data_IF_013841901013
#
_entry.id   IF_013841901013
#
_cell.length_a   1.000
_cell.length_b   1.000
_cell.length_c   1.000
_cell.angle_alpha   90.00
_cell.angle_beta   90.00
_cell.angle_gamma   90.00
#
_symmetry.space_group_name_H-M   'P 1'
#
loop_
_entity.id
_entity.type
_entity.pdbx_description
1 polymer ?
#
# COMPACT_ATOMS: atom_id res chain seq x y z
N UNK A 1 26.70 45.24 -46.70
CA UNK A 1 26.59 46.26 -47.55
C UNK A 1 25.06 45.68 -48.28
N UNK A 2 23.67 46.14 -48.31
CA UNK A 2 22.47 46.38 -48.35
C UNK A 2 21.44 45.23 -47.90
N UNK A 3 20.55 46.05 -47.14
CA UNK A 3 19.55 46.56 -47.17
C UNK A 3 18.07 45.42 -47.54
N UNK A 4 17.01 45.40 -47.00
CA UNK A 4 16.17 46.22 -46.79
C UNK A 4 14.76 45.54 -46.53
N UNK A 5 14.26 45.39 -44.89
CA UNK A 5 12.11 45.55 -44.70
C UNK A 5 11.33 44.98 -45.78
N UNK A 6 10.52 44.23 -44.89
CA UNK A 6 9.09 44.49 -44.76
C UNK A 6 8.16 42.83 -44.97
N UNK A 7 7.17 42.93 -44.18
CA UNK A 7 6.45 43.78 -43.30
C UNK A 7 5.48 42.36 -42.87
N UNK A 8 5.06 42.63 -41.56
CA UNK A 8 3.42 42.64 -40.89
C UNK A 8 2.45 41.49 -41.52
N UNK A 9 2.32 40.30 -40.54
CA UNK A 9 0.98 40.25 -40.65
C UNK A 9 0.35 38.89 -39.35
N UNK A 10 -0.38 38.74 -38.26
CA UNK A 10 -0.74 37.78 -37.17
C UNK A 10 -1.53 37.02 -38.29
N UNK A 11 -1.34 35.29 -37.87
CA UNK A 11 -2.60 34.89 -37.87
C UNK A 11 -2.54 33.68 -37.05
N UNK A 12 -2.72 33.92 -35.58
CA UNK A 12 -2.46 32.47 -34.57
C UNK A 12 -4.14 31.84 -35.08
N UNK A 13 -3.28 30.26 -35.71
CA UNK A 13 -4.29 28.94 -35.42
C UNK A 13 -3.46 28.30 -34.81
N UNK A 14 -4.61 28.84 -33.35
CA UNK A 14 -4.58 27.42 -32.21
C UNK A 14 -4.89 26.25 -33.24
N UNK A 15 -3.63 25.66 -33.21
CA UNK A 15 -4.22 24.25 -33.25
C UNK A 15 -4.69 23.14 -32.23
N UNK A 16 -6.02 22.92 -32.12
CA UNK A 16 -6.43 22.06 -30.81
C UNK A 16 -6.42 20.96 -32.01
N UNK A 17 -5.44 20.20 -31.51
CA UNK A 17 -5.36 18.65 -31.45
C UNK A 17 -5.90 18.51 -29.94
N UNK A 18 -7.59 17.54 -30.50
CA UNK A 18 -7.73 16.82 -30.10
C UNK A 18 -7.42 15.99 -30.17
N UNK A 19 -6.82 15.44 -28.87
CA UNK A 19 -6.27 13.59 -29.02
C UNK A 19 -7.07 12.87 -28.58
N UNK A 20 -6.93 11.51 -29.22
CA UNK A 20 -8.14 10.40 -29.19
C UNK A 20 -8.54 10.39 -27.76
N UNK A 21 -9.90 10.06 -27.63
CA UNK A 21 -10.47 9.53 -25.91
C UNK A 21 -10.63 7.82 -26.43
N UNK A 22 -9.26 7.33 -26.37
CA UNK A 22 -9.11 5.79 -26.28
C UNK A 22 -7.95 5.02 -25.81
N UNK A 23 -7.44 4.87 -24.69
CA UNK A 23 -5.71 4.05 -24.49
C UNK A 23 -5.11 5.32 -23.54
N UNK A 24 -5.53 5.96 -22.71
CA UNK A 24 -4.46 7.16 -22.05
C UNK A 24 -4.71 6.46 -20.49
N UNK A 25 -5.31 4.77 -20.03
CA UNK A 25 -5.27 4.83 -18.30
C UNK A 25 -3.50 4.79 -17.60
N UNK A 26 -2.89 5.16 -18.10
CA UNK A 26 -1.50 4.58 -17.76
C UNK A 26 0.01 5.44 -18.50
N UNK A 27 -0.38 6.44 -18.99
CA UNK A 27 0.75 6.77 -19.72
C UNK A 27 0.58 8.46 -19.74
N UNK A 28 1.24 8.80 -18.58
CA UNK A 28 1.53 9.99 -18.49
C UNK A 28 1.78 11.27 -19.63
N UNK A 29 1.04 12.34 -19.57
CA UNK A 29 1.54 13.29 -20.94
C UNK A 29 2.54 13.79 -20.86
N UNK A 30 3.41 14.14 -20.12
CA UNK A 30 4.43 14.41 -19.76
C UNK A 30 5.41 14.07 -18.60
N UNK A 31 6.54 13.47 -18.43
CA UNK A 31 7.72 13.39 -17.26
C UNK A 31 8.78 13.70 -16.88
N UNK A 32 9.03 14.48 -16.15
CA UNK A 32 10.33 15.20 -15.52
C UNK A 32 10.81 14.44 -14.34
N UNK A 33 12.01 14.15 -14.43
CA UNK A 33 12.60 13.38 -13.32
C UNK A 33 13.74 14.27 -12.65
N UNK A 34 13.40 13.94 -11.10
CA UNK A 34 14.34 14.86 -10.17
C UNK A 34 15.50 13.92 -9.51
N UNK A 35 15.91 14.64 -8.61
CA UNK A 35 16.82 13.46 -7.90
C UNK A 35 15.97 12.66 -7.17
N UNK A 36 15.12 13.48 -6.59
CA UNK A 36 14.59 12.86 -5.52
C UNK A 36 12.57 12.76 -5.47
N UNK A 37 12.44 13.47 -6.75
CA UNK A 37 10.86 13.68 -7.48
C UNK A 37 10.85 13.41 -8.60
N UNK A 38 9.31 13.06 -8.76
CA UNK A 38 9.47 13.15 -10.18
C UNK A 38 7.96 14.11 -10.66
N UNK A 39 7.68 14.94 -12.00
CA UNK A 39 6.83 15.44 -12.39
C UNK A 39 5.69 14.88 -12.96
N UNK A 40 4.30 14.67 -13.10
CA UNK A 40 4.02 13.34 -13.65
C UNK A 40 2.87 14.21 -13.75
N UNK A 41 2.35 14.93 -15.06
CA UNK A 41 0.72 15.15 -15.24
C UNK A 41 0.44 16.81 -14.91
N UNK A 42 1.61 17.18 -14.17
CA UNK A 42 1.54 18.50 -13.22
C UNK A 42 1.61 18.05 -11.74
N UNK A 43 1.41 16.93 -11.15
CA UNK A 43 1.44 16.29 -9.76
C UNK A 43 3.08 15.64 -9.61
N UNK A 44 3.38 16.29 -8.38
CA UNK A 44 4.40 15.91 -7.98
C UNK A 44 4.52 14.76 -6.85
N UNK A 45 5.81 13.72 -7.56
CA UNK A 45 5.77 12.39 -6.38
C UNK A 45 7.13 12.02 -6.15
N UNK A 46 7.10 11.31 -5.03
CA UNK A 46 8.73 11.21 -4.41
C UNK A 46 8.54 9.62 -3.69
N UNK A 47 9.56 9.01 -4.16
CA UNK A 47 9.33 7.10 -4.07
C UNK A 47 10.58 6.63 -3.29
N UNK A 48 9.83 6.16 -2.07
CA UNK A 48 10.86 5.50 -1.19
C UNK A 48 10.47 3.74 -1.50
N UNK A 49 11.88 3.34 -0.32
CA UNK A 49 11.98 2.14 -0.40
C UNK A 49 12.57 1.88 1.21
N UNK A 50 11.72 0.51 1.49
CA UNK A 50 11.82 0.45 3.29
C UNK A 50 13.18 -0.32 3.20
N UNK A 51 13.90 -0.20 3.59
CA UNK A 51 14.91 -0.73 4.41
C UNK A 51 15.49 -1.24 5.76
N UNK A 52 14.81 -0.48 6.63
CA UNK A 52 14.78 -1.13 7.91
C UNK A 52 13.29 -1.40 7.95
N UNK A 53 12.88 -2.72 8.99
CA UNK A 53 11.80 -2.88 9.41
C UNK A 53 11.19 -3.37 10.83
N UNK A 54 10.58 -3.68 11.31
CA UNK A 54 10.84 -3.89 12.85
C UNK A 54 10.88 -5.18 13.41
N UNK A 55 11.21 -5.58 14.53
CA UNK A 55 11.68 -7.13 14.57
C UNK A 55 10.41 -8.24 14.66
N UNK A 56 9.58 -7.79 15.11
CA UNK A 56 8.54 -8.18 15.47
C UNK A 56 7.01 -7.31 14.44
N UNK A 57 6.28 -8.29 14.33
CA UNK A 57 4.98 -7.63 13.18
C UNK A 57 3.78 -8.14 13.88
N UNK A 58 3.05 -7.50 13.76
CA UNK A 58 1.58 -7.92 14.94
C UNK A 58 1.06 -7.81 13.46
N UNK A 59 -0.58 -8.41 13.14
CA UNK A 59 -1.72 -8.62 12.16
C UNK A 59 -1.52 -6.79 11.65
N UNK A 60 -1.66 -6.82 10.74
CA UNK A 60 -2.23 -5.29 9.90
C UNK A 60 -1.15 -3.88 10.69
N UNK A 61 0.22 -4.31 10.80
CA UNK A 61 0.67 -3.34 11.24
C UNK A 61 0.98 -2.05 10.04
N UNK A 62 0.92 -2.71 9.11
CA UNK A 62 0.66 -1.45 7.68
C UNK A 62 -0.54 -0.76 7.60
N UNK A 63 -1.55 -1.04 8.53
CA UNK A 63 -2.61 -0.38 8.35
C UNK A 63 -2.26 1.09 8.49
N UNK A 64 -1.68 1.59 9.60
CA UNK A 64 -1.30 3.56 9.25
C UNK A 64 -1.07 3.78 8.46
N UNK A 65 -0.14 2.66 7.32
CA UNK A 65 0.19 3.86 6.24
C UNK A 65 -0.73 3.34 4.83
N UNK A 66 -1.73 2.25 5.19
CA UNK A 66 -2.77 2.12 4.17
C UNK A 66 -3.97 3.36 4.38
N UNK A 67 -4.26 3.71 5.76
CA UNK A 67 -5.06 4.29 6.22
C UNK A 67 -4.66 5.78 5.81
N UNK A 68 -3.13 6.19 5.63
CA UNK A 68 -3.05 7.89 5.50
C UNK A 68 -3.84 8.13 5.09
N UNK A 69 -3.91 9.40 5.49
CA UNK A 69 -5.26 10.39 4.73
C UNK A 69 -4.94 11.25 3.59
N UNK A 70 -3.36 11.48 3.11
CA UNK A 70 -3.14 11.59 2.01
C UNK A 70 -3.00 10.81 0.70
N UNK A 71 -2.53 11.13 -0.38
CA UNK A 71 -2.23 9.96 -1.15
C UNK A 71 -1.27 9.86 -1.63
N UNK A 72 -0.82 8.30 -0.88
CA UNK A 72 0.29 7.62 -0.83
C UNK A 72 -0.28 5.80 -1.44
N UNK A 73 1.12 5.49 -2.60
CA UNK A 73 1.04 4.25 -2.62
C UNK A 73 1.76 3.30 -2.06
N UNK A 74 1.45 2.01 -1.70
CA UNK A 74 2.12 1.25 -0.93
C UNK A 74 2.16 0.19 -1.43
N UNK A 75 3.16 -0.52 -2.05
CA UNK A 75 3.49 -1.45 -2.77
C UNK A 75 4.63 -2.97 -2.48
N UNK A 76 3.70 -3.85 -2.21
CA UNK A 76 4.95 -4.70 -1.86
C UNK A 76 5.00 -6.00 -2.56
N UNK A 77 6.45 -6.22 -3.29
CA UNK A 77 6.78 -7.07 -3.96
C UNK A 77 7.07 -8.61 -3.14
N UNK A 78 6.37 -9.80 -3.63
CA UNK A 78 6.58 -10.78 -2.75
C UNK A 78 7.15 -11.87 -3.96
N UNK A 79 8.27 -12.56 -3.37
CA UNK A 79 8.91 -13.46 -3.95
C UNK A 79 9.35 -14.74 -3.18
N UNK A 80 8.91 -15.93 -3.65
CA UNK A 80 9.49 -16.83 -2.54
C UNK A 80 10.76 -17.50 -3.31
N UNK A 81 11.29 -18.57 -2.09
CA UNK A 81 12.54 -18.22 -1.73
C UNK A 81 12.75 -19.79 -1.95
N UNK A 82 13.00 -20.78 -3.25
CA UNK A 82 13.22 -21.77 -2.95
C UNK A 82 13.99 -22.92 -2.01
N UNK A 83 13.06 -23.95 -1.19
CA UNK A 83 13.23 -24.25 0.37
C UNK A 83 14.58 -24.79 0.01
N UNK A 84 15.36 -25.01 -1.09
CA UNK A 84 17.07 -26.02 -1.03
C UNK A 84 17.92 -24.66 -0.41
N UNK A 85 17.93 -23.65 -1.33
CA UNK A 85 18.30 -22.34 -1.52
C UNK A 85 18.02 -22.06 0.11
N UNK A 86 16.92 -21.65 0.69
CA UNK A 86 16.61 -21.39 1.84
C UNK A 86 17.27 -22.07 3.20
N UNK A 87 17.37 -23.35 3.36
CA UNK A 87 18.03 -23.88 3.85
C UNK A 87 19.54 -24.15 4.32
N UNK A 88 20.16 -24.19 3.09
CA UNK A 88 21.77 -23.77 2.48
C UNK A 88 21.86 -22.18 3.12
N UNK A 89 21.77 -20.74 2.55
CA UNK A 89 21.09 -19.50 3.56
C UNK A 89 21.30 -19.62 4.76
N UNK A 90 20.23 -20.40 5.77
CA UNK A 90 19.98 -20.21 6.86
C UNK A 90 21.55 -21.00 7.45
N UNK A 91 21.79 -22.41 7.31
CA UNK A 91 22.72 -22.99 7.38
C UNK A 91 24.19 -22.11 7.49
N UNK A 92 24.23 -21.11 6.15
CA UNK A 92 25.54 -20.43 6.09
C UNK A 92 25.44 -19.27 7.26
N UNK A 93 24.09 -18.51 7.67
CA UNK A 93 23.91 -17.68 8.47
C UNK A 93 23.93 -18.10 9.62
N UNK A 94 23.65 -19.53 10.55
CA UNK A 94 23.91 -20.07 11.55
C UNK A 94 25.38 -20.66 11.48
N UNK A 95 26.32 -20.89 10.83
CA UNK A 95 27.64 -21.22 11.07
C UNK A 95 28.51 -19.74 11.32
N UNK A 96 27.84 -18.56 10.84
CA UNK A 96 28.58 -17.00 10.72
C UNK A 96 28.17 -16.84 11.92
N UNK A 97 26.82 -16.89 12.56
CA UNK A 97 26.57 -16.45 14.45
C UNK A 97 27.12 -17.28 15.14
N UNK A 98 27.32 -18.82 15.11
CA UNK A 98 28.06 -19.55 15.67
C UNK A 98 29.44 -19.02 15.96
N UNK A 99 30.26 -18.85 14.64
CA UNK A 99 31.51 -18.96 14.81
C UNK A 99 31.62 -17.57 15.70
N UNK A 100 30.93 -16.50 15.44
CA UNK A 100 31.55 -14.88 15.89
C UNK A 100 31.35 -14.99 17.72
N UNK A 101 30.26 -16.04 18.23
CA UNK A 101 30.08 -16.53 19.15
C UNK A 101 31.45 -17.02 20.04
N UNK A 102 31.79 -18.31 19.29
CA UNK A 102 32.88 -18.98 19.67
C UNK A 102 33.91 -18.09 19.58
N UNK A 103 34.40 -16.72 18.78
CA UNK A 103 35.23 -16.31 18.67
C UNK A 103 35.33 -15.17 19.95
N UNK A 104 34.51 -14.54 19.82
CA UNK A 104 33.52 -13.80 21.38
C UNK A 104 34.18 -14.24 22.60
N UNK A 105 33.85 -15.77 23.20
CA UNK A 105 34.25 -16.54 24.19
C UNK A 105 35.71 -16.94 24.42
N UNK A 106 35.96 -17.21 23.19
CA UNK A 106 37.56 -17.75 23.54
C UNK A 106 38.50 -16.03 23.43
N UNK A 107 37.78 -15.07 23.32
CA UNK A 107 38.49 -13.59 23.64
C UNK A 107 38.01 -13.66 25.31
N UNK A 108 37.37 -13.93 25.89
CA UNK A 108 36.79 -13.80 27.56
C UNK A 108 35.81 -12.57 27.65
N UNK A 109 35.38 -12.22 26.36
CA UNK A 109 34.19 -10.92 26.13
C UNK A 109 32.93 -11.69 26.31
N UNK A 110 32.08 -10.72 27.15
CA UNK A 110 30.61 -11.08 27.61
C UNK A 110 29.90 -11.52 26.08
N UNK A 111 29.30 -12.20 26.13
CA UNK A 111 27.95 -12.59 24.59
C UNK A 111 27.25 -10.91 24.47
N UNK A 112 27.04 -10.59 23.45
CA UNK A 112 25.85 -9.67 23.23
C UNK A 112 24.48 -9.96 23.25
N UNK A 113 23.63 -9.87 23.78
CA UNK A 113 22.44 -10.42 23.50
C UNK A 113 21.58 -10.30 22.65
N UNK A 114 22.60 -9.31 21.89
CA UNK A 114 21.29 -9.14 20.22
C UNK A 114 21.66 -10.44 19.52
N UNK A 115 23.13 -10.75 19.65
CA UNK A 115 23.52 -11.93 19.17
C UNK A 115 22.87 -13.66 19.15
N UNK A 116 22.93 -12.93 20.93
CA UNK A 116 22.15 -14.32 21.33
C UNK A 116 20.98 -15.21 21.10
N UNK A 117 20.40 -14.24 20.75
CA UNK A 117 18.67 -14.22 20.82
C UNK A 117 18.57 -13.88 18.42
N UNK A 118 19.63 -13.67 18.22
CA UNK A 118 19.63 -13.63 16.89
C UNK A 118 19.91 -15.02 16.40
N UNK A 119 20.88 -15.50 16.66
CA UNK A 119 21.06 -16.97 17.04
C UNK A 119 19.93 -18.11 17.22
N UNK A 120 19.34 -18.22 18.32
CA UNK A 120 18.05 -18.87 18.46
C UNK A 120 17.37 -18.69 17.94
N UNK A 121 16.66 -17.45 17.03
CA UNK A 121 15.90 -16.86 16.33
C UNK A 121 16.09 -17.97 15.01
N UNK A 122 17.46 -18.05 14.39
CA UNK A 122 18.05 -18.37 13.37
C UNK A 122 17.61 -19.91 13.38
N UNK A 123 18.18 -20.53 14.91
CA UNK A 123 17.94 -22.19 14.81
C UNK A 123 16.58 -22.19 14.84
N UNK A 124 15.15 -21.57 15.46
CA UNK A 124 14.02 -21.92 15.47
C UNK A 124 13.69 -21.95 14.02
N UNK A 125 13.60 -20.73 13.17
CA UNK A 125 14.12 -20.49 11.43
C UNK A 125 13.90 -21.69 10.66
N UNK A 126 15.42 -21.97 10.50
CA UNK A 126 16.07 -23.27 10.58
C UNK A 126 15.39 -24.56 10.71
N UNK A 127 14.91 -25.04 11.78
CA UNK A 127 13.92 -26.08 11.91
C UNK A 127 12.98 -25.84 11.47
N UNK A 128 11.74 -24.60 11.55
CA UNK A 128 10.61 -24.62 10.87
C UNK A 128 10.54 -24.91 9.01
N UNK A 129 11.71 -24.12 8.45
CA UNK A 129 12.29 -24.35 7.02
C UNK A 129 12.14 -25.95 6.66
N UNK A 130 12.59 -26.78 7.57
CA UNK A 130 13.71 -27.93 7.53
C UNK A 130 12.56 -28.91 7.85
N UNK A 131 11.16 -28.48 8.51
CA UNK A 131 9.98 -29.44 8.13
C UNK A 131 8.94 -29.26 7.34
N UNK A 132 9.59 -28.40 6.50
CA UNK A 132 8.28 -27.41 5.58
C UNK A 132 7.03 -26.85 6.12
N UNK A 133 7.08 -26.63 7.99
CA UNK A 133 6.40 -25.63 8.39
C UNK A 133 6.07 -24.17 8.09
N UNK A 134 7.67 -23.93 7.58
CA UNK A 134 7.64 -22.62 6.85
C UNK A 134 8.54 -22.67 5.89
N UNK A 135 8.01 -21.36 4.93
CA UNK A 135 9.05 -21.19 3.52
C UNK A 135 9.63 -19.16 4.00
N UNK A 136 10.45 -18.94 3.38
CA UNK A 136 11.30 -18.08 2.99
C UNK A 136 10.79 -16.79 1.92
N UNK A 137 10.53 -15.89 2.10
CA UNK A 137 10.12 -15.21 1.10
C UNK A 137 11.14 -13.68 1.15
N UNK A 138 11.07 -13.04 -0.43
CA UNK A 138 12.47 -11.85 -0.56
C UNK A 138 10.86 -11.17 -0.51
N UNK A 139 10.97 -10.14 0.13
CA UNK A 139 9.37 -8.63 0.21
C UNK A 139 10.63 -7.65 0.13
N UNK A 140 10.06 -6.83 -0.82
CA UNK A 140 10.65 -5.56 -0.97
C UNK A 140 9.13 -4.48 -0.93
N UNK A 141 8.97 -3.76 -0.01
CA UNK A 141 8.20 -2.68 0.45
C UNK A 141 8.78 -1.25 -0.27
N UNK A 142 7.82 -0.37 -0.70
CA UNK A 142 8.06 0.49 -1.72
C UNK A 142 6.36 1.59 -1.26
N UNK A 143 6.89 3.03 -0.92
CA UNK A 143 5.99 3.86 -0.65
C UNK A 143 5.64 4.83 -1.68
N UNK A 144 4.78 5.75 -2.32
CA UNK A 144 5.10 6.44 -3.33
C UNK A 144 4.09 7.61 -2.80
N UNK A 145 4.30 9.07 -2.39
CA UNK A 145 4.07 9.91 -1.76
C UNK A 145 3.29 10.80 -2.98
N UNK A 146 2.13 11.52 -3.42
CA UNK A 146 1.87 11.91 -4.38
C UNK A 146 1.46 14.12 -3.59
N UNK A 147 1.53 14.55 -4.53
CA UNK A 147 1.05 16.16 -3.75
C UNK A 147 0.89 16.82 -5.06
N UNK A 148 0.24 17.92 -4.79
CA UNK A 148 0.19 19.08 -5.66
C UNK A 148 1.27 20.08 -6.51
N UNK A 149 2.15 20.27 -5.57
CA UNK A 149 2.91 21.24 -5.25
C UNK A 149 4.52 20.88 -4.95
N UNK A 150 5.55 21.01 -5.16
CA UNK A 150 6.44 20.48 -4.40
C UNK A 150 6.60 21.35 -2.73
N UNK A 151 6.28 21.87 -2.38
CA UNK A 151 6.27 22.52 -1.10
C UNK A 151 5.50 21.25 -0.21
N UNK A 152 4.02 21.01 -0.80
CA UNK A 152 3.07 20.01 -0.24
C UNK A 152 3.78 18.72 -0.30
N UNK A 153 4.40 18.61 -1.30
CA UNK A 153 5.11 17.08 -1.38
C UNK A 153 6.42 16.81 -0.39
N UNK A 154 6.81 18.25 0.27
CA UNK A 154 7.80 17.88 1.04
C UNK A 154 7.28 17.87 2.45
N UNK A 155 6.01 18.27 2.43
CA UNK A 155 5.39 18.42 4.00
C UNK A 155 4.72 17.24 4.28
N UNK A 156 4.24 16.55 2.97
CA UNK A 156 3.77 14.96 2.90
C UNK A 156 4.89 14.12 3.08
N UNK A 157 5.98 13.98 2.30
CA UNK A 157 7.08 12.92 2.53
C UNK A 157 7.46 13.06 3.93
N UNK A 158 7.43 14.63 4.94
CA UNK A 158 7.86 13.97 6.08
C UNK A 158 6.86 13.49 7.29
N UNK A 159 6.06 13.90 6.93
CA UNK A 159 4.81 13.35 7.62
C UNK A 159 4.30 11.66 7.22
N UNK A 160 3.99 10.85 6.06
CA UNK A 160 4.85 9.57 6.40
C UNK A 160 6.42 9.07 6.45
N UNK A 161 7.29 9.99 6.08
CA UNK A 161 8.49 8.99 6.81
C UNK A 161 8.29 9.33 8.69
N UNK A 162 7.53 10.29 8.88
CA UNK A 162 7.43 10.33 10.00
C UNK A 162 6.34 8.83 10.92
N UNK A 163 5.62 8.80 10.34
CA UNK A 163 4.55 7.76 10.30
C UNK A 163 5.12 6.07 9.88
N UNK A 164 5.85 5.89 9.43
CA UNK A 164 6.96 4.68 9.10
C UNK A 164 8.02 4.43 9.84
N UNK A 165 8.82 5.87 10.54
CA UNK A 165 9.11 5.90 11.74
C UNK A 165 8.59 5.30 13.02
N UNK A 166 7.64 5.61 13.14
CA UNK A 166 6.56 5.30 14.03
C UNK A 166 6.32 3.86 14.12
N UNK A 167 6.30 2.85 13.65
CA UNK A 167 5.76 1.72 12.97
C UNK A 167 7.44 0.98 12.86
N UNK A 168 8.31 1.84 13.09
CA UNK A 168 10.09 1.20 13.21
C UNK A 168 10.56 1.14 11.41
N UNK A 169 9.70 1.37 10.76
CA UNK A 169 10.30 1.22 9.46
C UNK A 169 11.21 2.60 8.83
N UNK A 170 12.34 2.00 8.44
CA UNK A 170 13.15 2.74 7.37
C UNK A 170 13.24 3.27 6.48
N UNK A 171 12.22 4.41 5.83
CA UNK A 171 11.86 4.96 4.65
C UNK A 171 13.17 5.89 4.17
N UNK A 172 14.05 4.78 3.47
CA UNK A 172 14.82 5.96 2.41
C UNK A 172 14.27 6.09 0.77
N UNK A 173 14.38 7.67 0.87
CA UNK A 173 14.09 7.92 -0.61
C UNK A 173 14.78 7.12 -1.67
N UNK A 174 14.47 7.10 -2.78
CA UNK A 174 15.00 6.42 -4.14
C UNK A 174 15.93 7.50 -4.96
N UNK A 175 17.01 8.16 -4.35
CA UNK A 175 17.76 9.12 -5.40
C UNK A 175 18.53 8.84 -6.39
N UNK A 176 18.59 9.71 -7.19
CA UNK A 176 18.56 9.23 -8.41
C UNK A 176 18.20 8.19 -9.34
N UNK A 177 17.11 7.55 -8.72
CA UNK A 177 16.35 6.51 -9.23
C UNK A 177 14.76 6.70 -8.72
N UNK A 178 14.59 8.06 -9.18
CA UNK A 178 13.10 8.62 -8.65
C UNK A 178 12.41 7.72 -9.71
N UNK A 179 12.80 7.62 -10.88
CA UNK A 179 11.71 7.07 -11.77
C UNK A 179 11.63 5.52 -11.55
N UNK A 180 12.77 4.98 -11.56
CA UNK A 180 12.81 3.13 -10.97
C UNK A 180 11.66 3.07 -9.78
N UNK A 181 11.94 4.21 -8.85
CA UNK A 181 11.06 4.04 -7.91
C UNK A 181 9.48 3.94 -7.59
N UNK A 182 8.91 4.96 -8.56
CA UNK A 182 7.32 5.17 -8.94
C UNK A 182 7.32 3.99 -9.67
N UNK A 183 8.19 3.72 -10.75
CA UNK A 183 7.74 2.80 -11.39
C UNK A 183 7.46 1.09 -10.97
N UNK A 184 8.29 0.65 -9.94
CA UNK A 184 8.02 0.09 -9.35
C UNK A 184 6.83 -0.16 -7.75
N UNK A 185 6.00 1.26 -7.37
CA UNK A 185 5.05 0.97 -7.34
C UNK A 185 3.68 0.68 -7.98
N UNK A 186 3.76 1.11 -9.64
CA UNK A 186 2.85 0.63 -10.67
C UNK A 186 2.48 -0.95 -10.45
N UNK A 187 1.31 -1.02 -10.82
CA UNK A 187 0.59 -2.62 -10.61
C UNK A 187 1.18 -3.39 -12.23
N UNK A 188 2.23 -3.17 -12.23
CA UNK A 188 3.18 -3.71 -13.53
C UNK A 188 3.52 -5.30 -13.23
N UNK A 189 3.87 -5.08 -11.75
CA UNK A 189 4.83 -6.14 -11.06
C UNK A 189 6.43 -6.24 -11.66
N UNK A 190 6.60 -4.56 -11.71
CA UNK A 190 8.22 -4.69 -11.70
C UNK A 190 8.69 -4.09 -10.53
N UNK A 191 9.72 -4.68 -10.13
CA UNK A 191 10.67 -4.86 -9.22
C UNK A 191 11.86 -3.91 -9.64
N UNK A 192 12.17 -2.77 -10.32
CA UNK A 192 13.03 -2.10 -10.53
C UNK A 192 14.08 -1.47 -9.16
N UNK A 193 14.08 -1.59 -8.11
CA UNK A 193 14.82 -1.14 -7.12
C UNK A 193 15.39 -2.09 -6.06
N UNK A 194 14.80 -3.29 -6.48
CA UNK A 194 15.44 -4.80 -5.84
C UNK A 194 15.76 -4.09 -4.35
N UNK A 195 15.36 -3.31 -3.71
CA UNK A 195 15.71 -3.32 -1.99
C UNK A 195 14.97 -4.34 -1.70
N UNK A 196 14.87 -5.63 -0.85
CA UNK A 196 14.58 -7.07 -0.48
C UNK A 196 14.97 -7.22 1.00
N UNK A 197 14.21 -7.34 1.69
CA UNK A 197 14.44 -8.27 3.00
C UNK A 197 13.79 -9.70 3.13
N UNK A 198 14.47 -10.53 3.79
CA UNK A 198 13.65 -12.02 3.76
C UNK A 198 12.84 -11.82 5.05
N UNK A 199 11.50 -13.15 4.52
CA UNK A 199 10.18 -12.79 5.59
C UNK A 199 10.29 -14.14 5.52
N UNK A 200 9.79 -14.62 6.78
CA UNK A 200 8.86 -16.01 7.04
C UNK A 200 7.38 -15.98 6.77
N UNK A 201 6.84 -17.06 6.70
CA UNK A 201 5.75 -16.90 6.33
C UNK A 201 4.66 -16.20 7.48
N UNK A 202 4.59 -16.26 8.85
CA UNK A 202 4.59 -15.76 9.65
C UNK A 202 4.52 -14.39 9.53
N UNK A 203 5.70 -13.52 9.54
CA UNK A 203 5.83 -12.34 9.20
C UNK A 203 5.18 -11.49 7.68
N UNK A 204 5.35 -12.48 7.02
CA UNK A 204 4.65 -12.03 5.58
C UNK A 204 3.53 -12.26 5.76
N UNK A 205 2.48 -13.07 6.37
CA UNK A 205 0.91 -13.39 6.52
C UNK A 205 0.54 -11.86 7.18
N UNK A 206 1.52 -11.40 8.22
CA UNK A 206 1.01 -10.25 9.06
C UNK A 206 1.06 -8.79 7.92
N UNK A 207 1.62 -8.61 7.28
CA UNK A 207 1.63 -8.11 6.17
C UNK A 207 0.02 -7.57 5.28
N UNK A 208 -0.69 -8.46 4.73
CA UNK A 208 -1.63 -8.65 4.23
C UNK A 208 -2.54 -8.03 5.28
N UNK A 209 -3.78 -6.84 4.45
CA UNK A 209 -4.51 -5.73 5.11
C UNK A 209 -5.45 -6.61 5.89
N UNK A 210 -6.17 -7.42 6.21
CA UNK A 210 -6.89 -8.22 6.55
C UNK A 210 -8.03 -7.57 7.90
N UNK A 211 -7.38 -6.49 8.31
CA UNK A 211 -7.98 -5.67 9.25
C UNK A 211 -9.03 -3.72 8.27
N UNK A 212 -9.20 -4.47 6.83
CA UNK A 212 -10.08 -3.12 6.54
C UNK A 212 -11.60 -3.25 7.39
N UNK A 213 -11.86 -2.10 8.41
CA UNK A 213 -12.82 -1.72 8.57
C UNK A 213 -13.95 -1.85 7.58
N UNK A 214 -13.87 -1.73 6.28
CA UNK A 214 -15.28 -1.81 5.09
C UNK A 214 -15.83 -2.79 5.16
N UNK A 215 -17.07 -2.58 4.72
CA UNK A 215 -17.96 -3.88 4.34
C UNK A 215 -17.40 -4.68 3.37
N UNK A 216 -17.14 -6.11 3.18
CA UNK A 216 -17.00 -5.86 1.82
C UNK A 216 -17.94 -6.05 0.99
N UNK A 217 -17.76 -5.41 -0.58
CA UNK A 217 -18.59 -5.77 -1.55
C UNK A 217 -19.29 -6.84 -1.75
N UNK A 218 -20.81 -6.85 -2.33
CA UNK A 218 -21.29 -8.11 -2.75
C UNK A 218 -20.33 -9.32 -3.48
N UNK A 219 -19.95 -8.10 -4.66
CA UNK A 219 -18.85 -8.79 -5.17
C UNK A 219 -17.70 -8.19 -5.65
N UNK A 220 -16.73 -8.64 -5.05
CA UNK A 220 -15.05 -7.84 -5.19
C UNK A 220 -14.62 -7.13 -7.14
N UNK A 221 -15.40 -8.47 -7.65
CA UNK A 221 -14.68 -8.04 -9.04
C UNK A 221 -15.50 -7.07 -9.73
N UNK A 222 -17.16 -6.92 -9.07
CA UNK A 222 -17.67 -5.86 -10.23
C UNK A 222 -17.40 -5.01 -10.01
N UNK A 223 -17.41 -4.13 -11.17
CA UNK A 223 -17.34 -2.57 -11.47
C UNK A 223 -18.47 -1.96 -11.42
N UNK A 224 -19.81 -2.67 -11.15
CA UNK A 224 -21.33 -2.09 -11.14
C UNK A 224 -21.26 -1.70 -9.94
N UNK A 225 -21.99 -0.71 -9.42
CA UNK A 225 -22.19 0.31 -8.56
C UNK A 225 -23.25 -0.87 -7.68
N UNK A 226 -22.37 -0.55 -6.60
CA UNK A 226 -22.98 -1.41 -5.34
C UNK A 226 -24.35 -1.99 -5.19
N UNK A 227 -25.28 -2.73 -5.12
CA UNK A 227 -26.77 -2.85 -4.47
C UNK A 227 -26.78 -2.28 -3.09
N UNK A 228 -27.82 -1.53 -2.91
CA UNK A 228 -28.07 -1.94 -1.64
C UNK A 228 -28.56 -0.17 -1.28
N UNK A 229 -28.37 0.44 -0.04
CA UNK A 229 -28.78 1.44 0.38
C UNK A 229 -28.00 2.20 1.15
N UNK A 230 -26.97 3.66 0.77
CA UNK A 230 -26.17 4.26 1.39
C UNK A 230 -26.36 4.15 2.65
N UNK A 231 -25.55 3.90 3.80
CA UNK A 231 -25.29 4.21 4.68
C UNK A 231 -25.00 5.50 5.85
N UNK A 232 -23.84 5.44 4.34
CA UNK A 232 -22.83 6.96 5.18
C UNK A 232 -21.67 6.13 4.81
N UNK A 233 -19.96 7.19 5.34
CA UNK A 233 -18.98 6.96 5.02
C UNK A 233 -18.46 5.85 6.62
N UNK A 234 -17.44 5.32 6.03
CA UNK A 234 -16.19 4.63 7.73
C UNK A 234 -15.92 6.29 8.00
N UNK A 235 -15.88 6.81 9.12
CA UNK A 235 -15.34 7.82 9.95
C UNK A 235 -13.39 7.48 10.11
N UNK A 236 -13.29 6.27 10.00
CA UNK A 236 -11.89 5.37 10.26
C UNK A 236 -11.24 5.40 8.40
N UNK A 237 -11.78 4.73 7.71
CA UNK A 237 -11.13 4.44 5.91
C UNK A 237 -11.32 5.67 5.31
N UNK A 238 -12.57 6.38 5.80
CA UNK A 238 -13.39 7.54 4.56
C UNK A 238 -14.29 6.81 3.71
N UNK A 239 -14.23 5.54 3.36
CA UNK A 239 -15.37 4.60 2.80
C UNK A 239 -16.53 4.71 2.53
N UNK A 240 -17.20 4.37 1.40
CA UNK A 240 -19.07 4.53 1.69
C UNK A 240 -19.28 3.39 2.42
N UNK A 241 -20.10 3.44 3.06
CA UNK A 241 -21.38 1.91 3.53
C UNK A 241 -22.09 2.38 2.78
N UNK A 242 -22.18 1.42 1.91
CA UNK A 242 -23.24 0.42 1.22
C UNK A 242 -23.55 -0.79 1.27
N UNK A 243 -24.86 -0.64 1.49
CA UNK A 243 -25.15 -2.05 1.93
C UNK A 243 -26.56 -2.60 1.79
N UNK A 244 -26.85 -3.77 0.87
CA UNK A 244 -27.79 -4.48 0.71
C UNK A 244 -28.44 -5.41 1.48
N UNK A 245 -29.06 -4.94 2.91
CA UNK A 245 -29.04 -6.12 4.01
C UNK A 245 -30.83 -6.67 3.35
N UNK A 246 -31.40 -6.52 2.29
CA UNK A 246 -32.66 -7.71 1.76
C UNK A 246 -31.79 -8.52 0.91
N UNK A 247 -30.53 -8.76 0.66
CA UNK A 247 -30.03 -9.32 -0.02
C UNK A 247 -29.39 -11.21 0.72
N UNK A 248 -29.65 -10.44 2.11
CA UNK A 248 -29.28 -11.45 3.45
C UNK A 248 -30.11 -12.48 3.75
N UNK A 249 -29.24 -13.61 4.25
CA UNK A 249 -30.43 -14.80 4.84
C UNK A 249 -31.49 -13.92 5.46
N UNK A 250 -30.69 -13.47 6.55
CA UNK A 250 -31.19 -12.42 7.85
C UNK A 250 -30.98 -11.03 7.57
N UNK A 251 -32.47 -10.48 7.44
CA UNK A 251 -32.78 -9.00 6.98
C UNK A 251 -32.79 -8.33 8.41
N UNK A 252 -32.70 -8.42 9.46
CA UNK A 252 -33.14 -7.62 10.65
C UNK A 252 -31.56 -6.99 10.93
N UNK A 253 -32.19 -5.89 11.61
CA UNK A 253 -31.16 -4.79 12.17
C UNK A 253 -31.22 -4.49 13.12
N UNK A 254 -30.43 -4.41 13.65
CA UNK A 254 -30.31 -3.74 15.34
C UNK A 254 -29.69 -2.05 15.03
N UNK A 255 -30.15 -1.56 15.49
CA UNK A 255 -29.41 -0.10 15.97
C UNK A 255 -29.41 0.53 17.03
N UNK A 256 -28.40 0.74 18.04
CA UNK A 256 -28.69 1.36 19.14
C UNK A 256 -27.62 2.25 19.33
N UNK A 257 -27.93 3.42 20.43
CA UNK A 257 -27.95 4.57 20.32
C UNK A 257 -27.76 5.08 22.41
N UNK A 258 -27.17 5.94 22.44
CA UNK A 258 -27.49 7.26 23.63
C UNK A 258 -28.53 7.54 22.91
N UNK A 259 -29.08 8.17 24.13
CA UNK A 259 -30.59 9.43 23.77
C UNK A 259 -29.96 10.18 23.90
N UNK A 260 -30.82 11.26 22.64
CA UNK A 260 -30.11 12.46 21.93
C UNK A 260 -29.59 12.36 20.90
N UNK A 261 -29.36 10.87 20.34
CA UNK A 261 -28.69 10.67 18.69
C UNK A 261 -29.61 10.67 17.58
N UNK A 262 -30.60 11.61 17.46
CA UNK A 262 -31.97 12.05 16.26
C UNK A 262 -31.62 10.67 15.83
N UNK A 263 -32.04 9.30 16.55
CA UNK A 263 -31.64 7.88 15.67
C UNK A 263 -33.10 7.56 15.01
N UNK A 264 -34.00 8.34 15.39
CA UNK A 264 -35.28 8.13 14.46
C UNK A 264 -35.58 8.93 12.87
N UNK A 265 -34.82 10.16 12.71
CA UNK A 265 -34.63 10.53 11.84
C UNK A 265 -33.81 9.49 10.67
N UNK A 266 -32.88 8.93 11.20
CA UNK A 266 -32.23 8.25 10.71
C UNK A 266 -31.95 7.02 9.87
N UNK A 267 -33.17 6.25 10.99
CA UNK A 267 -33.99 4.77 10.65
C UNK A 267 -34.73 5.26 9.74
N UNK A 268 -35.26 6.35 9.42
CA UNK A 268 -36.33 6.84 7.87
C UNK A 268 -35.57 6.81 6.87
N UNK A 269 -34.43 7.36 6.60
CA UNK A 269 -33.60 7.21 5.40
C UNK A 269 -33.31 5.58 5.32
N UNK A 270 -33.02 5.15 5.80
CA UNK A 270 -32.43 3.68 5.91
C UNK A 270 -33.68 2.43 5.47
N UNK A 271 -34.63 3.15 6.30
CA UNK A 271 -36.02 2.38 5.72
C UNK A 271 -36.93 2.70 4.40
N UNK A 272 -36.34 3.96 4.15
CA UNK A 272 -37.22 4.71 3.04
C UNK A 272 -36.87 3.77 1.66
N UNK A 273 -36.12 3.21 0.96
CA UNK A 273 -36.25 2.66 0.07
C UNK A 273 -36.66 1.31 -0.07
N UNK A 274 -36.86 0.40 0.48
CA UNK A 274 -37.41 -0.39 0.69
C UNK A 274 -38.91 -0.88 0.11
N UNK A 275 -39.93 0.63 0.65
CA UNK A 275 -41.54 0.43 0.45
C UNK A 275 -41.71 0.33 -1.36
N UNK A 276 -40.63 0.50 -1.80
CA UNK A 276 -40.80 0.53 -3.49
C UNK A 276 -41.01 -0.55 -4.55
N UNK A 277 -40.50 -2.00 -3.60
CA UNK A 277 -40.44 -3.15 -4.31
C UNK A 277 -41.27 -4.15 -4.01
N UNK A 278 -42.54 -3.87 -3.79
CA UNK A 278 -43.35 -4.74 -3.97
C UNK A 278 -43.92 -5.38 -5.51
N UNK A 279 -44.09 -6.20 -6.06
CA UNK A 279 -44.58 -6.90 -7.59
C UNK A 279 -45.67 -6.98 -7.31
N UNK A 280 -46.51 -6.08 -8.36
CA UNK A 280 -47.97 -5.90 -7.64
C UNK A 280 -48.47 -7.56 -8.42
N UNK A 281 -49.18 -7.93 -7.42
CA UNK A 281 -49.32 -9.50 -7.53
C UNK A 281 -50.32 -9.06 -8.74
N UNK A 282 -51.12 -10.37 -9.40
CA UNK A 282 -51.75 -10.41 -10.83
C UNK A 282 -52.92 -10.37 -10.15
N UNK A 283 -53.83 -9.46 -10.64
CA UNK A 283 -55.20 -9.17 -10.57
C UNK A 283 -55.64 -9.99 -11.74
N UNK A 284 -56.59 -11.35 -10.85
CA UNK A 284 -57.86 -11.91 -11.56
C UNK A 284 -57.57 -12.23 -13.38
#
# INVERSE_FOLDING_TARGET
MIRKRAGCSRASRQDKTTAPKGTGAFTPDALAVGPRHLEIGGEQVASFAVTGFPREVYPGWLQPLLTYPGRVDVSVHIEPIDPVTAATRLKRQLAKLESGRRYTEQKGRLLDPHVEAATEDAYELSSRVARGEGKLYRLGLYLTVHAASPEELADEVAAVRSLAASLLLDAKPTSYRSLQGWVTCLPMGLDLIRMRRTFDTAALSATFPFTSPDLPPSDPTSVAAPTGVLYGYNIGSQGLVHWDRFALDNHNSVVLGQPGIHLLPRLRRLLGPAHRRHPAGPHS
#
